data_IF_516367491282
#
_entry.id   IF_516367491282
#
_cell.length_a   1.000
_cell.length_b   1.000
_cell.length_c   1.000
_cell.angle_alpha   90.00
_cell.angle_beta   90.00
_cell.angle_gamma   90.00
#
_symmetry.space_group_name_H-M   'P 1'
#
loop_
_entity.id
_entity.type
_entity.pdbx_description
1 polymer ?
#
# COMPACT_ATOMS: atom_id res chain seq x y z
N UNK A 1 34.56 8.45 -48.40
CA UNK A 1 34.41 9.08 -46.41
C UNK A 1 33.16 8.26 -46.55
N UNK A 2 33.23 6.96 -45.77
CA UNK A 2 32.23 5.86 -45.25
C UNK A 2 31.65 6.70 -44.06
N UNK A 3 30.55 6.99 -43.87
CA UNK A 3 29.79 7.17 -42.18
C UNK A 3 29.32 6.17 -41.32
N UNK A 4 30.20 5.45 -41.12
CA UNK A 4 30.05 4.64 -40.15
C UNK A 4 28.80 4.48 -38.79
N UNK A 5 27.59 4.57 -39.83
CA UNK A 5 26.44 4.76 -38.06
C UNK A 5 26.95 3.48 -37.14
N UNK A 6 27.61 3.69 -36.04
CA UNK A 6 26.93 2.46 -34.71
C UNK A 6 26.02 3.24 -34.80
N UNK A 7 24.73 1.87 -34.81
CA UNK A 7 24.06 1.78 -33.92
C UNK A 7 24.16 0.68 -32.95
N UNK A 8 24.50 1.18 -31.89
CA UNK A 8 24.77 0.60 -30.35
C UNK A 8 23.15 0.35 -30.16
N UNK A 9 22.41 -0.83 -30.22
CA UNK A 9 21.40 -1.14 -30.06
C UNK A 9 22.05 -2.15 -28.55
N UNK A 10 21.87 -0.74 -28.14
CA UNK A 10 21.83 -1.15 -25.89
C UNK A 10 20.65 -1.94 -25.61
N UNK A 11 20.96 -3.30 -25.66
CA UNK A 11 20.21 -4.85 -25.79
C UNK A 11 19.86 -4.32 -23.85
N UNK A 12 18.54 -4.22 -24.34
CA UNK A 12 17.64 -5.11 -22.47
C UNK A 12 18.31 -5.40 -21.88
N UNK A 13 18.99 -6.06 -21.06
CA UNK A 13 19.65 -6.63 -20.50
C UNK A 13 19.01 -7.48 -19.40
N UNK A 14 18.40 -8.80 -19.19
CA UNK A 14 17.45 -9.43 -18.14
C UNK A 14 18.17 -9.24 -17.01
N UNK A 15 17.28 -8.55 -15.65
CA UNK A 15 17.84 -8.20 -14.13
C UNK A 15 18.53 -7.82 -14.42
N UNK A 16 18.95 -6.30 -14.92
CA UNK A 16 19.91 -5.34 -15.45
C UNK A 16 18.99 -3.54 -15.19
N UNK A 17 19.43 -3.05 -14.70
CA UNK A 17 19.35 -1.35 -14.37
C UNK A 17 19.96 -0.61 -15.87
N UNK A 18 19.99 -0.70 -16.98
CA UNK A 18 20.33 0.00 -18.00
C UNK A 18 19.46 1.14 -17.97
N UNK A 19 20.49 1.99 -18.71
CA UNK A 19 20.15 3.89 -19.24
C UNK A 19 19.07 3.35 -20.39
N UNK A 20 19.28 2.64 -21.05
CA UNK A 20 17.96 2.34 -21.90
C UNK A 20 17.08 1.53 -22.00
N UNK A 21 16.84 0.75 -20.61
CA UNK A 21 15.81 -0.28 -19.91
C UNK A 21 15.15 0.91 -18.96
N UNK A 22 15.78 1.85 -18.39
CA UNK A 22 15.14 2.87 -17.60
C UNK A 22 14.91 3.91 -18.55
N UNK A 23 15.04 4.28 -20.09
CA UNK A 23 14.61 5.02 -20.64
C UNK A 23 12.97 4.39 -21.19
N UNK A 24 12.93 3.02 -21.85
CA UNK A 24 12.41 2.47 -22.11
C UNK A 24 11.40 2.23 -20.42
N UNK A 25 11.45 2.43 -19.70
CA UNK A 25 10.33 2.26 -18.87
C UNK A 25 9.61 3.24 -18.57
N UNK A 26 10.10 4.49 -18.93
CA UNK A 26 9.71 5.91 -18.34
C UNK A 26 8.25 6.34 -19.99
N UNK A 27 8.88 5.22 -20.86
CA UNK A 27 7.11 4.78 -21.74
C UNK A 27 6.16 4.89 -21.34
N UNK A 28 6.14 3.88 -20.14
CA UNK A 28 4.59 3.54 -19.70
C UNK A 28 4.03 5.27 -18.77
N UNK A 29 4.70 6.31 -18.64
CA UNK A 29 4.49 7.15 -17.81
C UNK A 29 2.87 8.21 -18.20
N UNK A 30 1.66 7.93 -17.72
CA UNK A 30 0.42 8.42 -18.34
C UNK A 30 -0.53 7.02 -19.03
N UNK A 31 0.06 6.20 -19.08
CA UNK A 31 -0.36 4.50 -19.88
C UNK A 31 -0.86 4.23 -18.98
N UNK A 32 -3.02 3.85 -18.90
CA UNK A 32 -3.16 3.31 -17.80
C UNK A 32 -3.06 2.06 -18.14
N UNK A 33 -3.19 1.27 -16.87
CA UNK A 33 -3.26 -0.58 -17.15
C UNK A 33 -4.25 -0.86 -17.41
N UNK A 34 -4.00 -1.66 -18.47
CA UNK A 34 -5.39 -2.55 -19.09
C UNK A 34 -6.13 -3.46 -18.22
N UNK A 35 -7.58 -3.34 -18.73
CA UNK A 35 -8.38 -3.63 -18.51
C UNK A 35 -8.33 -5.38 -18.51
N UNK A 36 -7.91 -6.01 -17.41
CA UNK A 36 -8.01 -7.28 -16.76
C UNK A 36 -9.08 -8.00 -15.72
N UNK A 37 -9.86 -8.69 -16.63
CA UNK A 37 -11.45 -9.37 -16.30
C UNK A 37 -11.09 -10.51 -15.20
N UNK A 38 -9.53 -11.12 -14.90
CA UNK A 38 -9.23 -12.24 -14.14
C UNK A 38 -8.66 -11.16 -12.83
N UNK A 39 -8.55 -10.22 -12.78
CA UNK A 39 -8.08 -9.30 -11.60
C UNK A 39 -9.57 -9.68 -10.60
N UNK A 40 -8.90 -10.09 -9.03
CA UNK A 40 -10.32 -11.01 -8.22
C UNK A 40 -9.88 -10.16 -6.96
N UNK A 41 -10.37 -8.39 -7.32
CA UNK A 41 -10.50 -7.52 -7.11
C UNK A 41 -11.55 -7.32 -6.32
N UNK A 42 -12.20 -6.38 -5.21
CA UNK A 42 -13.05 -6.38 -4.87
C UNK A 42 -14.20 -5.28 -5.62
N UNK A 43 -14.97 -5.50 -6.43
CA UNK A 43 -15.67 -4.61 -7.17
C UNK A 43 -16.62 -3.83 -6.09
N UNK A 44 -17.37 -3.70 -5.21
CA UNK A 44 -17.78 -3.43 -4.23
C UNK A 44 -18.06 -3.16 -3.17
N UNK A 45 -17.54 -2.56 -1.99
CA UNK A 45 -17.47 -2.18 -1.06
C UNK A 45 -18.67 -3.45 -0.32
N UNK A 46 -18.65 -4.33 -0.31
CA UNK A 46 -19.64 -5.42 0.52
C UNK A 46 -19.32 -5.11 1.89
N UNK A 47 -20.33 -5.45 3.06
CA UNK A 47 -19.58 -5.30 4.17
C UNK A 47 -19.28 -6.45 4.88
N UNK A 48 -19.45 -7.27 4.16
CA UNK A 48 -18.36 -8.98 3.91
C UNK A 48 -17.09 -8.71 4.19
N UNK A 49 -17.08 -7.82 2.64
CA UNK A 49 -15.74 -7.22 1.60
C UNK A 49 -14.98 -6.23 2.76
N UNK A 50 -15.29 -5.24 3.63
CA UNK A 50 -15.14 -4.53 4.14
C UNK A 50 -14.75 -5.42 5.63
N UNK A 51 -15.24 -6.34 6.02
CA UNK A 51 -14.88 -6.78 7.27
C UNK A 51 -14.35 -7.71 7.68
N UNK A 52 -13.92 -8.71 5.89
CA UNK A 52 -12.57 -9.55 5.70
C UNK A 52 -11.65 -8.63 5.12
N UNK A 53 -11.67 -7.43 5.17
CA UNK A 53 -10.28 -6.34 4.80
C UNK A 53 -9.66 -5.97 6.62
N UNK A 54 -10.54 -5.61 7.25
CA UNK A 54 -10.17 -5.18 8.68
C UNK A 54 -9.79 -6.75 9.75
N UNK A 55 -10.46 -7.70 9.93
CA UNK A 55 -9.57 -8.96 10.07
C UNK A 55 -8.21 -9.33 9.79
N UNK A 56 -7.96 -8.97 8.10
CA UNK A 56 -6.71 -9.93 7.28
C UNK A 56 -5.62 -8.75 7.92
N UNK A 57 -5.90 -7.47 8.98
CA UNK A 57 -4.54 -7.12 9.99
C UNK A 57 -4.88 -6.72 11.37
N UNK A 58 -6.05 -7.77 11.43
CA UNK A 58 -6.36 -7.69 12.59
C UNK A 58 -6.94 -6.45 13.68
N UNK A 59 -8.01 -5.70 12.46
CA UNK A 59 -8.77 -4.35 13.25
C UNK A 59 -10.43 -4.95 13.71
N UNK A 60 -10.86 -4.90 14.64
CA UNK A 60 -11.66 -4.71 15.25
C UNK A 60 -12.88 -3.97 15.26
N UNK A 61 -12.39 -2.37 14.85
CA UNK A 61 -13.18 -1.37 15.23
C UNK A 61 -14.20 -1.40 14.32
N UNK A 62 -15.68 -1.60 15.64
CA UNK A 62 -16.90 -1.53 15.56
C UNK A 62 -17.42 -0.75 14.27
N UNK A 63 -16.95 0.34 13.89
CA UNK A 63 -17.49 1.36 12.59
C UNK A 63 -17.11 0.44 11.31
N UNK A 64 -16.28 -0.78 11.34
CA UNK A 64 -16.35 -1.36 10.20
C UNK A 64 -16.90 -2.53 10.10
N UNK A 65 -17.09 -3.02 11.22
CA UNK A 65 -17.59 -4.35 11.35
C UNK A 65 -18.84 -4.70 11.99
N UNK A 66 -19.78 -3.71 12.71
CA UNK A 66 -20.84 -3.87 13.69
C UNK A 66 -21.96 -2.80 12.66
N UNK A 67 -22.88 -3.43 12.10
CA UNK A 67 -24.20 -2.48 11.10
C UNK A 67 -24.55 -1.97 12.64
N UNK A 68 -25.26 -2.11 13.58
CA UNK A 68 -25.83 -1.87 14.62
C UNK A 68 -24.51 -0.02 14.91
N UNK A 69 -23.84 -0.50 15.47
CA UNK A 69 -23.09 1.17 15.90
C UNK A 69 -22.71 1.80 14.79
N UNK A 70 -22.45 1.44 13.26
CA UNK A 70 -21.90 1.98 12.44
C UNK A 70 -23.17 2.90 11.83
N UNK A 71 -24.57 2.09 12.25
CA UNK A 71 -26.06 2.78 11.76
C UNK A 71 -26.08 4.01 12.86
N UNK A 72 -26.18 4.05 14.14
CA UNK A 72 -26.07 4.59 15.10
C UNK A 72 -25.04 6.13 14.70
N UNK A 73 -23.85 5.93 14.05
CA UNK A 73 -22.97 6.76 13.75
C UNK A 73 -23.31 8.06 12.82
N UNK A 74 -22.26 8.88 12.45
CA UNK A 74 -22.60 9.78 11.68
C UNK A 74 -22.81 9.32 9.92
N UNK A 75 -22.35 8.68 9.89
CA UNK A 75 -22.15 7.59 8.77
C UNK A 75 -23.41 6.80 7.76
N UNK A 76 -24.62 6.45 8.86
CA UNK A 76 -25.33 5.72 8.78
C UNK A 76 -25.50 4.32 8.37
N UNK A 77 -24.14 4.22 7.85
CA UNK A 77 -23.64 2.96 7.64
C UNK A 77 -22.28 2.18 7.85
N UNK A 78 -22.18 1.30 7.46
CA UNK A 78 -20.33 0.48 7.97
C UNK A 78 -19.55 1.51 6.86
N UNK A 79 -18.49 1.79 7.08
CA UNK A 79 -17.60 2.16 5.92
C UNK A 79 -16.22 1.41 6.10
N UNK A 80 -15.45 1.61 5.02
CA UNK A 80 -14.20 0.75 5.06
C UNK A 80 -13.15 1.37 5.90
N UNK A 81 -12.30 0.49 6.34
CA UNK A 81 -10.68 1.12 6.57
C UNK A 81 -9.85 2.25 5.57
N UNK A 82 -9.54 2.97 6.00
CA UNK A 82 -8.83 3.69 4.84
C UNK A 82 -8.00 3.25 3.77
N UNK A 83 -7.50 1.92 4.40
CA UNK A 83 -6.08 0.87 3.45
C UNK A 83 -7.08 0.40 2.41
N UNK A 84 -9.03 -0.18 2.50
CA UNK A 84 -9.35 -1.08 2.16
C UNK A 84 -9.53 -0.62 0.23
N UNK A 85 -8.97 0.46 -0.10
CA UNK A 85 -8.56 0.74 -1.85
C UNK A 85 -7.63 -0.09 -2.32
N UNK A 86 -6.49 -0.47 -1.65
CA UNK A 86 -5.50 -1.39 -2.17
C UNK A 86 -6.14 -2.75 -2.69
N UNK A 87 -7.05 -3.46 -2.50
CA UNK A 87 -7.30 -4.26 -2.55
C UNK A 87 -8.85 -4.00 -3.97
N UNK A 88 -9.20 -3.11 -3.88
CA UNK A 88 -10.12 -2.67 -4.83
C UNK A 88 -10.59 -2.07 -6.12
N UNK A 89 -11.70 -1.55 -6.38
CA UNK A 89 -11.46 -1.28 -7.78
C UNK A 89 -11.98 -1.74 -9.10
N UNK A 90 -12.47 -1.81 -9.56
CA UNK A 90 -12.38 -2.16 -11.26
C UNK A 90 -12.01 -1.10 -12.01
N UNK A 91 -10.98 -1.67 -13.09
CA UNK A 91 -10.21 -0.98 -13.90
C UNK A 91 -11.32 -0.64 -15.14
N UNK A 92 -11.31 0.73 -16.16
CA UNK A 92 -12.39 0.89 -16.41
C UNK A 92 -11.68 0.14 -18.06
N UNK A 93 -12.68 0.01 -18.68
CA UNK A 93 -12.52 -0.53 -19.87
C UNK A 93 -12.13 1.12 -21.11
N UNK A 94 -10.99 1.00 -21.05
CA UNK A 94 -10.40 1.87 -21.39
C UNK A 94 -9.60 1.58 -22.69
N UNK A 95 -10.11 1.79 -24.25
CA UNK A 95 -9.57 1.31 -25.65
C UNK A 95 -8.02 1.86 -25.22
N UNK A 96 -7.44 0.54 -25.39
CA UNK A 96 -5.79 0.35 -25.91
C UNK A 96 -5.61 0.44 -27.38
N UNK A 97 -4.67 0.97 -27.62
CA UNK A 97 -3.96 0.80 -28.64
C UNK A 97 -3.30 0.08 -29.14
N UNK A 98 -2.85 -0.36 -30.30
CA UNK A 98 -1.56 -1.43 -30.44
C UNK A 98 0.03 -0.79 -30.16
N UNK A 99 -0.18 0.57 -30.20
CA UNK A 99 1.11 1.26 -29.66
C UNK A 99 1.60 1.39 -28.27
N UNK A 100 0.22 2.11 -27.59
CA UNK A 100 0.12 1.74 -26.02
C UNK A 100 0.62 0.76 -25.82
N UNK A 101 0.07 -0.60 -25.74
CA UNK A 101 0.20 -1.61 -25.75
C UNK A 101 1.97 -2.36 -25.83
N UNK A 102 2.51 -1.56 -26.39
CA UNK A 102 3.78 -1.59 -26.63
C UNK A 102 4.55 -0.61 -25.60
N UNK A 103 4.12 0.58 -25.33
CA UNK A 103 5.25 1.33 -24.61
C UNK A 103 5.68 0.35 -23.50
N UNK A 104 6.56 0.84 -22.79
CA UNK A 104 7.87 0.30 -21.90
C UNK A 104 7.67 -1.17 -21.85
N UNK A 105 7.33 -1.97 -22.73
CA UNK A 105 7.19 -3.70 -23.14
C UNK A 105 8.38 -4.23 -22.54
N UNK A 106 8.94 -5.22 -22.13
CA UNK A 106 10.29 -5.70 -21.66
C UNK A 106 11.13 -5.01 -20.36
N UNK A 107 10.75 -3.46 -20.59
CA UNK A 107 11.82 -2.48 -19.69
C UNK A 107 11.89 -3.22 -18.23
N UNK A 108 12.75 -3.30 -17.80
CA UNK A 108 13.40 -3.69 -16.38
C UNK A 108 12.76 -5.33 -16.28
N UNK A 109 13.16 -6.17 -17.09
CA UNK A 109 12.54 -7.46 -17.15
C UNK A 109 13.98 -8.21 -16.09
N UNK A 110 13.01 -9.15 -15.28
CA UNK A 110 14.08 -9.63 -14.04
C UNK A 110 14.60 -8.84 -12.98
N UNK A 111 14.10 -7.53 -13.04
CA UNK A 111 14.94 -6.59 -11.69
C UNK A 111 13.90 -6.69 -10.81
N UNK A 112 13.91 -6.46 -9.52
CA UNK A 112 13.17 -6.72 -8.46
C UNK A 112 12.71 -5.67 -8.18
N UNK A 113 11.43 -5.55 -7.56
CA UNK A 113 10.77 -4.33 -7.39
C UNK A 113 10.30 -4.68 -5.84
N UNK A 114 10.96 -3.28 -4.72
CA UNK A 114 10.34 -3.34 -3.56
C UNK A 114 9.21 -2.28 -3.23
N UNK A 115 8.21 -2.35 -2.26
CA UNK A 115 7.50 -1.41 -1.80
C UNK A 115 8.17 -0.68 -1.28
N UNK A 116 7.83 0.98 -1.29
CA UNK A 116 8.94 1.55 -0.74
C UNK A 116 8.35 2.85 0.10
N UNK A 117 6.89 3.14 -0.13
CA UNK A 117 6.13 3.82 0.74
C UNK A 117 4.89 4.36 -0.38
N UNK A 118 4.21 5.35 0.66
CA UNK A 118 2.37 5.90 0.29
C UNK A 118 2.33 7.00 0.73
N UNK A 119 1.83 7.76 -0.48
CA UNK A 119 1.17 8.92 -0.38
C UNK A 119 -0.58 8.92 -0.45
N UNK A 120 -0.83 9.01 0.21
CA UNK A 120 -2.69 8.86 -0.11
C UNK A 120 -3.06 10.47 0.56
N UNK A 121 -4.32 10.31 -0.34
CA UNK A 121 -5.27 11.61 -0.03
C UNK A 121 -6.91 10.98 -0.43
N UNK A 122 -7.58 11.51 0.42
CA UNK A 122 -8.83 11.04 0.81
C UNK A 122 -9.97 12.19 0.14
N UNK A 123 -10.86 12.11 -0.19
CA UNK A 123 -11.90 13.08 -0.79
C UNK A 123 -13.06 12.84 -0.30
N UNK A 124 -13.51 11.35 0.31
CA UNK A 124 -14.48 10.73 0.88
C UNK A 124 -14.33 9.46 1.61
N UNK A 125 -15.19 9.00 2.26
CA UNK A 125 -15.14 7.89 2.58
C UNK A 125 -15.53 6.34 1.66
N UNK A 126 -15.02 5.50 1.79
CA UNK A 126 -15.71 3.90 1.21
C UNK A 126 -16.82 3.86 1.60
N UNK A 127 -18.48 4.06 1.38
CA UNK A 127 -19.37 2.87 2.27
C UNK A 127 -19.62 1.79 2.08
N UNK A 128 -20.67 0.77 2.74
CA UNK A 128 -20.82 0.06 1.84
C UNK A 128 -22.08 0.24 0.85
N UNK A 129 -22.16 -0.32 0.00
CA UNK A 129 -22.46 -0.83 -1.07
C UNK A 129 -21.82 0.14 -2.34
N UNK A 130 -20.69 0.84 -1.93
CA UNK A 130 -19.78 1.86 -2.88
C UNK A 130 -19.37 0.50 -4.36
N UNK A 131 -19.35 0.70 -5.25
CA UNK A 131 -19.29 0.14 -6.38
C UNK A 131 -17.79 0.98 -6.65
N UNK A 132 -16.57 0.29 -6.66
CA UNK A 132 -15.36 1.14 -6.84
C UNK A 132 -14.84 0.87 -8.74
N UNK A 133 -14.05 2.06 -9.05
CA UNK A 133 -13.10 2.18 -10.01
C UNK A 133 -12.26 2.80 -9.60
N UNK A 134 -11.03 2.21 -10.39
CA UNK A 134 -9.55 2.43 -9.99
C UNK A 134 -9.37 2.58 -11.79
N UNK A 135 -8.32 3.81 -11.76
CA UNK A 135 -6.93 4.08 -12.80
C UNK A 135 -5.84 3.96 -12.35
N UNK A 136 -5.17 3.16 -12.93
CA UNK A 136 -3.90 3.14 -12.45
C UNK A 136 -2.64 3.19 -13.72
N UNK A 137 -1.69 4.11 -13.14
CA UNK A 137 -0.57 4.43 -14.41
C UNK A 137 0.89 5.07 -13.45
N UNK A 138 1.97 5.05 -14.11
CA UNK A 138 3.24 5.61 -13.84
C UNK A 138 2.87 7.11 -13.93
N UNK A 139 3.31 7.85 -13.02
CA UNK A 139 3.56 9.21 -12.89
C UNK A 139 5.31 10.24 -13.01
N UNK A 140 5.84 9.46 -12.35
CA UNK A 140 7.29 9.25 -12.33
C UNK A 140 7.88 8.05 -12.43
N UNK A 141 9.28 8.01 -12.93
CA UNK A 141 10.03 7.00 -12.97
C UNK A 141 11.61 8.04 -13.18
N UNK A 142 12.56 7.69 -11.96
CA UNK A 142 13.91 8.82 -11.64
C UNK A 142 14.76 7.48 -11.46
N UNK A 143 16.01 7.54 -11.93
CA UNK A 143 17.08 7.17 -11.84
C UNK A 143 17.73 7.13 -10.69
N UNK A 144 17.98 6.42 -9.29
CA UNK A 144 18.58 6.88 -8.26
C UNK A 144 19.69 6.31 -8.13
N UNK A 145 21.13 6.41 -7.69
CA UNK A 145 22.26 5.71 -6.62
C UNK A 145 21.93 5.73 -5.67
N UNK A 146 21.98 4.40 -5.16
CA UNK A 146 21.62 3.38 -3.85
C UNK A 146 22.81 3.26 -2.66
N UNK A 147 22.59 3.64 -2.04
CA UNK A 147 24.16 2.71 -1.03
C UNK A 147 23.79 2.09 -0.97
N UNK A 148 22.87 1.23 -1.09
CA UNK A 148 22.64 -0.49 -0.53
C UNK A 148 22.32 -1.02 -2.43
N UNK A 149 22.07 -0.55 -3.47
CA UNK A 149 22.06 -1.30 -4.07
C UNK A 149 22.89 -1.05 -5.79
N UNK A 150 24.16 -0.17 -5.79
CA UNK A 150 24.49 0.38 -6.78
C UNK A 150 23.12 1.51 -7.82
N UNK A 151 23.09 1.33 -8.64
CA UNK A 151 22.12 1.77 -9.66
C UNK A 151 20.60 1.34 -9.19
N UNK A 152 19.95 2.32 -9.15
CA UNK A 152 18.49 1.69 -8.42
C UNK A 152 17.59 3.08 -9.53
N UNK A 153 16.04 2.17 -9.41
CA UNK A 153 15.47 3.24 -10.20
C UNK A 153 14.07 3.65 -9.76
N UNK A 154 13.57 4.61 -9.06
CA UNK A 154 12.63 4.98 -8.00
C UNK A 154 11.01 5.31 -8.97
N UNK A 155 9.97 4.11 -8.90
CA UNK A 155 8.88 4.99 -9.62
C UNK A 155 7.72 4.54 -8.97
N UNK A 156 7.01 6.32 -9.49
CA UNK A 156 5.82 6.54 -8.63
C UNK A 156 5.00 5.80 -9.69
N UNK A 157 3.86 5.15 -8.67
CA UNK A 157 2.60 4.64 -9.35
C UNK A 157 1.03 4.66 -8.90
N UNK A 158 0.47 6.10 -9.54
CA UNK A 158 -0.50 6.04 -9.10
C UNK A 158 -1.55 5.34 -9.54
N UNK A 159 -2.86 5.38 -8.89
CA UNK A 159 -4.51 4.65 -8.47
C UNK A 159 -5.42 6.19 -7.79
N UNK A 160 -6.27 6.12 -9.13
CA UNK A 160 -7.27 7.17 -8.49
C UNK A 160 -8.35 6.87 -8.28
N UNK A 161 -9.09 6.58 -7.49
CA UNK A 161 -10.54 6.10 -7.37
C UNK A 161 -11.65 6.71 -7.25
N UNK A 162 -12.71 6.23 -8.27
CA UNK A 162 -13.80 6.64 -8.02
C UNK A 162 -15.21 5.46 -7.78
N UNK A 163 -16.56 6.12 -6.96
CA UNK A 163 -17.84 5.94 -7.12
C UNK A 163 -18.48 5.11 -8.21
N UNK A 164 -19.59 4.78 -8.49
CA UNK A 164 -20.78 4.73 -9.94
C UNK A 164 -20.83 5.89 -9.92
N UNK A 165 -20.98 6.80 -9.32
CA UNK A 165 -21.90 8.74 -9.31
C UNK A 165 -20.56 9.32 -9.80
N UNK A 166 -19.29 8.42 -10.12
CA UNK A 166 -18.23 9.60 -10.71
C UNK A 166 -17.64 10.37 -9.46
N UNK A 167 -17.82 10.37 -8.38
CA UNK A 167 -17.26 10.92 -7.17
C UNK A 167 -16.03 10.15 -6.59
N UNK A 168 -14.74 11.38 -6.99
CA UNK A 168 -12.98 11.07 -6.76
C UNK A 168 -13.65 10.55 -4.86
N UNK A 169 -13.01 9.42 -4.72
CA UNK A 169 -12.21 8.98 -3.34
C UNK A 169 -11.87 9.28 -2.81
N UNK A 170 -10.03 8.82 -3.48
CA UNK A 170 -8.88 8.87 -3.15
C UNK A 170 -8.02 9.09 -4.72
N UNK A 171 -6.88 9.38 -3.94
CA UNK A 171 -5.30 9.35 -5.02
C UNK A 171 -4.54 8.79 -4.35
N UNK A 172 -4.23 8.03 -4.41
CA UNK A 172 -2.80 6.82 -4.27
C UNK A 172 -1.54 6.87 -4.73
N UNK A 173 -0.68 7.06 -4.39
CA UNK A 173 0.27 7.30 -4.94
C UNK A 173 1.34 6.53 -4.04
N UNK A 174 1.44 5.34 -4.81
CA UNK A 174 2.76 4.09 -4.50
C UNK A 174 4.24 4.23 -5.21
N UNK A 175 5.42 4.28 -3.89
CA UNK A 175 6.75 4.42 -3.98
C UNK A 175 7.03 2.71 -4.33
N UNK A 176 8.03 2.46 -5.67
CA UNK A 176 8.65 1.50 -5.79
C UNK A 176 10.30 1.87 -5.92
N UNK A 177 10.62 1.06 -5.41
CA UNK A 177 12.67 0.58 -5.66
C UNK A 177 12.71 -0.30 -6.33
N UNK A 178 13.28 -0.03 -7.59
CA UNK A 178 13.59 -1.05 -8.88
C UNK A 178 15.41 -1.68 -8.60
N UNK A 179 15.88 -1.95 -8.19
CA UNK A 179 17.03 -3.29 -8.04
C UNK A 179 17.68 -4.29 -8.67
N UNK A 180 19.00 -4.61 -8.84
CA UNK A 180 19.50 -5.59 -9.10
C UNK A 180 19.91 -6.52 -8.53
N UNK A 181 18.62 -8.44 -8.76
CA UNK A 181 18.95 -9.15 -7.62
C UNK A 181 20.26 -9.64 -7.27
N UNK A 182 21.24 -9.82 -8.67
CA UNK A 182 22.70 -9.83 -7.94
C UNK A 182 23.52 -8.68 -6.98
N UNK A 183 23.34 -7.44 -7.69
CA UNK A 183 23.72 -6.70 -6.84
C UNK A 183 23.11 -6.71 -4.84
N UNK A 184 22.11 -7.19 -4.99
CA UNK A 184 21.40 -7.33 -3.37
C UNK A 184 21.70 -8.41 -2.57
N UNK A 185 22.17 -9.46 -3.70
CA UNK A 185 22.43 -10.90 -3.10
C UNK A 185 24.03 -10.86 -2.84
N UNK A 186 25.24 -9.79 -3.51
CA UNK A 186 26.14 -9.52 -2.88
C UNK A 186 26.82 -8.79 -1.97
N UNK A 187 25.94 -8.18 -0.86
CA UNK A 187 26.09 -7.19 -0.24
C UNK A 187 25.47 -8.29 1.10
N UNK A 188 26.89 -8.26 1.60
CA UNK A 188 26.79 -8.94 3.08
C UNK A 188 26.59 -8.79 4.14
N UNK A 189 25.86 -7.36 4.11
CA UNK A 189 25.13 -6.57 4.60
C UNK A 189 23.67 -6.65 5.18
N UNK A 190 22.92 -7.72 4.13
CA UNK A 190 21.92 -8.01 3.39
C UNK A 190 21.99 -9.27 4.28
N UNK A 191 23.25 -10.09 4.10
CA UNK A 191 23.64 -11.29 4.57
C UNK A 191 23.79 -11.46 5.65
N UNK A 192 24.12 -11.38 6.51
CA UNK A 192 23.80 -11.29 8.56
C UNK A 192 22.08 -11.68 8.72
N UNK A 193 22.32 -13.19 8.41
CA UNK A 193 21.29 -13.64 9.03
C UNK A 193 20.77 -13.20 10.16
N UNK A 194 20.22 -12.09 10.53
CA UNK A 194 19.78 -11.89 11.76
C UNK A 194 19.44 -13.06 12.47
N UNK A 195 19.76 -12.66 13.92
CA UNK A 195 19.33 -14.33 14.71
C UNK A 195 18.00 -14.19 14.97
N UNK A 196 17.38 -14.97 14.52
CA UNK A 196 16.53 -15.18 14.81
C UNK A 196 15.86 -15.23 16.20
N UNK A 197 15.26 -14.00 16.53
CA UNK A 197 14.46 -13.72 18.08
C UNK A 197 13.72 -14.84 18.23
N UNK A 198 14.05 -15.68 19.39
CA UNK A 198 13.17 -16.66 20.36
C UNK A 198 12.02 -15.82 21.28
N UNK A 199 11.12 -16.06 21.66
CA UNK A 199 10.43 -15.34 22.46
C UNK A 199 9.94 -16.27 23.57
N UNK A 200 10.27 -15.77 24.93
CA UNK A 200 10.29 -16.26 26.24
C UNK A 200 8.38 -16.42 26.17
N UNK A 201 8.10 -17.11 27.09
CA UNK A 201 6.42 -17.05 27.61
C UNK A 201 6.06 -15.43 28.25
N UNK A 202 7.34 -15.28 29.15
CA UNK A 202 7.05 -13.65 30.16
C UNK A 202 7.26 -12.84 28.84
N UNK A 203 7.92 -12.06 27.50
CA UNK A 203 7.53 -11.61 26.35
C UNK A 203 6.38 -11.48 25.61
N UNK A 204 6.20 -12.99 25.31
CA UNK A 204 4.81 -13.29 24.59
C UNK A 204 3.38 -12.67 25.58
N UNK A 205 3.69 -13.10 27.09
CA UNK A 205 2.33 -12.48 27.96
C UNK A 205 2.44 -10.74 28.18
N UNK A 206 3.53 -10.38 27.69
CA UNK A 206 3.62 -8.54 27.93
C UNK A 206 2.90 -8.30 26.58
N UNK A 207 3.31 -8.77 25.51
CA UNK A 207 2.44 -9.04 24.24
C UNK A 207 1.14 -8.68 24.43
N UNK A 208 0.59 -10.27 24.52
CA UNK A 208 -0.87 -10.55 25.09
C UNK A 208 -1.82 -9.34 26.10
N UNK A 209 -0.81 -8.68 27.35
CA UNK A 209 -1.72 -7.81 27.73
C UNK A 209 -1.27 -6.79 26.54
N UNK A 210 -0.84 -5.88 26.11
CA UNK A 210 -0.87 -5.05 25.29
C UNK A 210 -1.96 -5.18 24.42
N UNK A 211 -1.88 -6.66 23.91
CA UNK A 211 -3.87 -6.70 23.20
C UNK A 211 -4.52 -6.45 24.13
N UNK A 212 -4.53 -7.14 24.98
CA UNK A 212 -5.88 -7.15 25.68
C UNK A 212 -5.91 -5.24 26.25
N UNK A 213 -5.18 -4.31 25.99
CA UNK A 213 -5.29 -2.99 26.62
C UNK A 213 -5.48 -2.36 25.69
N UNK A 214 -5.73 -2.90 24.69
CA UNK A 214 -6.01 -1.95 22.90
C UNK A 214 -7.70 -1.72 23.52
N UNK A 215 -7.82 -0.02 22.91
CA UNK A 215 -9.34 0.04 22.76
C UNK A 215 -9.02 1.01 21.56
N UNK A 216 -10.32 1.06 20.91
CA UNK A 216 -11.48 1.79 20.02
C UNK A 216 -11.71 2.86 20.56
N UNK A 217 -11.27 3.79 19.96
CA UNK A 217 -12.03 4.86 20.64
C UNK A 217 -13.76 5.12 20.49
N UNK A 218 -14.03 4.75 18.72
CA UNK A 218 -15.61 4.38 18.77
C UNK A 218 -16.29 5.89 18.51
N UNK A 219 -17.28 5.90 18.84
CA UNK A 219 -18.22 6.67 18.88
C UNK A 219 -17.82 8.02 19.92
N UNK A 220 -17.07 7.94 20.95
CA UNK A 220 -16.60 9.35 21.65
C UNK A 220 -15.93 10.24 21.24
N UNK A 221 -16.33 11.21 21.00
CA UNK A 221 -15.85 12.17 20.25
C UNK A 221 -14.43 12.83 20.51
N UNK A 222 -13.58 13.02 19.72
CA UNK A 222 -12.36 13.39 20.47
C UNK A 222 -12.40 15.39 19.36
N UNK A 223 -12.53 16.14 20.48
CA UNK A 223 -12.64 17.54 19.80
C UNK A 223 -10.83 18.18 19.46
N UNK A 224 -10.95 18.60 18.12
CA UNK A 224 -9.79 19.33 18.08
C UNK A 224 -9.05 20.36 18.79
N UNK A 225 -10.29 21.21 19.68
CA UNK A 225 -9.54 22.17 20.63
C UNK A 225 -9.18 21.12 21.97
N UNK A 226 -9.40 19.92 22.10
CA UNK A 226 -8.47 19.67 23.29
C UNK A 226 -7.11 18.70 23.21
N UNK A 227 -6.85 18.93 21.51
CA UNK A 227 -5.85 18.02 21.31
C UNK A 227 -4.21 19.16 21.75
N UNK A 228 -2.99 18.62 22.07
CA UNK A 228 -2.34 19.32 22.31
C UNK A 228 -0.65 18.60 21.44
N UNK A 229 0.02 19.61 20.53
CA UNK A 229 1.19 19.19 19.98
C UNK A 229 2.27 18.65 20.87
N UNK A 230 2.59 17.23 21.07
CA UNK A 230 3.32 16.24 21.67
C UNK A 230 2.59 15.37 22.47
N UNK A 231 1.18 15.25 22.35
CA UNK A 231 0.43 14.47 23.04
C UNK A 231 0.96 12.89 22.03
N UNK A 232 1.10 12.06 23.05
CA UNK A 232 1.47 10.65 22.37
C UNK A 232 0.22 9.77 21.96
N UNK A 233 -0.12 9.29 21.07
CA UNK A 233 -1.01 7.95 20.83
C UNK A 233 -0.69 6.74 21.53
N UNK A 234 -2.11 6.25 22.09
CA UNK A 234 -1.95 4.77 22.38
C UNK A 234 -0.94 3.48 22.18
N UNK A 235 0.76 3.06 22.66
CA UNK A 235 1.09 2.31 21.72
C UNK A 235 0.75 1.04 21.57
N UNK A 236 0.93 0.27 20.42
CA UNK A 236 -0.03 -0.70 19.85
C UNK A 236 1.33 -1.45 19.12
N UNK A 237 1.09 -2.89 19.09
CA UNK A 237 1.81 -3.81 18.79
C UNK A 237 1.55 -4.89 17.90
N UNK A 238 1.65 -5.52 16.78
CA UNK A 238 1.67 -6.73 15.99
C UNK A 238 2.99 -7.54 15.57
N UNK A 239 2.38 -8.69 15.79
CA UNK A 239 3.41 -9.82 16.05
C UNK A 239 3.56 -10.51 17.36
N UNK A 240 4.23 -11.21 17.75
CA UNK A 240 5.41 -12.15 16.67
C UNK A 240 4.85 -12.44 15.59
N UNK A 241 5.15 -11.61 14.00
CA UNK A 241 4.80 -12.28 12.77
C UNK A 241 4.68 -13.72 12.17
N UNK A 242 3.94 -14.28 11.76
CA UNK A 242 3.82 -15.71 11.69
C UNK A 242 3.34 -15.59 9.91
N UNK A 243 3.62 -17.27 9.24
CA UNK A 243 2.82 -17.16 7.99
C UNK A 243 1.43 -16.84 7.87
N UNK A 244 0.87 -17.48 9.19
CA UNK A 244 -0.64 -17.40 8.98
C UNK A 244 -1.16 -15.71 9.04
N UNK A 245 -0.28 -14.61 9.77
CA UNK A 245 -0.53 -13.65 9.41
C UNK A 245 -0.86 -12.69 8.24
N UNK A 246 0.18 -13.09 7.33
CA UNK A 246 0.45 -12.89 5.80
C UNK A 246 -0.66 -13.38 5.19
N UNK A 247 -1.28 -14.63 5.72
CA UNK A 247 -2.49 -15.66 4.83
C UNK A 247 -3.80 -14.78 5.05
N UNK A 248 -3.66 -14.40 6.30
CA UNK A 248 -5.22 -13.63 7.04
C UNK A 248 -4.64 -12.29 5.79
N UNK A 249 -3.78 -11.26 5.84
CA UNK A 249 -4.15 -10.20 5.27
C UNK A 249 -3.90 -10.67 3.85
N UNK A 250 -4.20 -11.68 3.11
CA UNK A 250 -3.56 -11.92 1.86
C UNK A 250 -5.75 -12.23 1.28
N UNK A 251 -5.65 -12.91 2.44
CA UNK A 251 -7.88 -13.40 2.22
C UNK A 251 -8.30 -11.82 2.70
N UNK A 252 -7.57 -11.48 3.24
CA UNK A 252 -8.53 -9.67 3.77
C UNK A 252 -8.81 -9.10 2.70
N UNK A 253 -7.17 -8.77 2.40
CA UNK A 253 -6.86 -7.75 1.01
C UNK A 253 -7.70 -7.19 0.15
N UNK A 254 -8.50 -8.67 -0.43
CA UNK A 254 -9.38 -8.64 -1.69
C UNK A 254 -8.60 -8.68 -2.80
N UNK A 255 -7.14 -8.40 -3.11
CA UNK A 255 -6.58 -8.51 -3.83
C UNK A 255 -5.28 -9.72 -3.67
N UNK A 256 -5.14 -10.41 -4.65
CA UNK A 256 -4.36 -11.79 -4.34
C UNK A 256 -4.03 -12.01 -6.08
N UNK A 257 -2.15 -11.81 -6.40
CA UNK A 257 -1.80 -12.46 -7.27
C UNK A 257 -0.91 -13.37 -7.10
N UNK A 258 -1.53 -14.73 -6.01
CA UNK A 258 -1.18 -16.00 -6.11
C UNK A 258 -2.75 -16.80 -7.02
N UNK A 259 -2.02 -17.39 -7.83
CA UNK A 259 -3.67 -18.16 -8.38
C UNK A 259 -3.11 -19.66 -8.38
N UNK A 260 -4.26 -20.50 -7.73
CA UNK A 260 -3.97 -21.88 -7.56
C UNK A 260 -3.93 -22.67 -8.90
N UNK A 261 -3.55 -23.93 -9.08
CA UNK A 261 -3.88 -24.82 -10.04
C UNK A 261 -3.78 -24.62 -11.69
N UNK A 262 -4.93 -24.50 -12.16
CA UNK A 262 -5.59 -23.84 -13.46
C UNK A 262 -5.12 -22.45 -13.79
N UNK A 263 -5.35 -22.01 -12.99
CA UNK A 263 -5.43 -20.15 -12.68
C UNK A 263 -3.82 -19.81 -12.57
N UNK A 264 -2.92 -20.56 -11.70
CA UNK A 264 -1.14 -20.57 -11.93
C UNK A 264 -0.62 -21.06 -13.53
N UNK A 265 -1.44 -22.03 -13.81
CA UNK A 265 -1.02 -22.18 -15.37
C UNK A 265 -0.99 -21.25 -16.54
N UNK A 266 -2.45 -20.64 -16.43
CA UNK A 266 -2.44 -19.51 -16.96
C UNK A 266 -2.08 -18.45 -16.94
N UNK A 267 -1.90 -17.71 -15.98
CA UNK A 267 -1.09 -16.76 -16.08
C UNK A 267 0.23 -17.26 -16.17
N UNK A 268 0.82 -18.02 -15.75
CA UNK A 268 2.28 -18.50 -16.10
C UNK A 268 2.31 -18.23 -17.86
N UNK A 269 1.65 -18.56 -18.41
CA UNK A 269 1.29 -17.99 -20.15
C UNK A 269 1.69 -17.13 -20.43
N UNK A 270 0.99 -15.78 -19.56
CA UNK A 270 1.13 -14.71 -19.68
C UNK A 270 2.12 -13.77 -19.14
N UNK A 271 2.57 -14.01 -17.87
CA UNK A 271 3.70 -13.55 -16.85
C UNK A 271 4.63 -14.50 -16.59
N UNK A 272 5.32 -15.39 -17.21
CA UNK A 272 6.27 -16.07 -17.06
C UNK A 272 7.45 -16.14 -16.33
N UNK A 273 7.84 -14.88 -16.25
CA UNK A 273 9.49 -14.00 -15.36
C UNK A 273 8.95 -14.05 -14.32
N UNK A 274 7.58 -13.76 -13.60
CA UNK A 274 6.91 -13.88 -12.28
C UNK A 274 6.90 -15.26 -11.31
N UNK A 275 7.35 -16.71 -12.31
CA UNK A 275 7.18 -17.46 -10.92
C UNK A 275 8.82 -18.64 -11.35
N UNK A 276 9.12 -18.97 -10.55
CA UNK A 276 10.31 -20.10 -10.77
C UNK A 276 9.88 -21.33 -10.32
N UNK A 277 10.87 -22.11 -9.93
CA UNK A 277 10.44 -23.24 -9.49
C UNK A 277 10.72 -23.14 -8.32
N UNK A 278 10.15 -23.83 -7.06
CA UNK A 278 10.60 -23.92 -5.82
C UNK A 278 11.35 -25.61 -5.23
N UNK A 279 10.98 -25.71 -4.12
CA UNK A 279 12.20 -26.59 -3.41
C UNK A 279 11.82 -28.49 -3.77
N UNK A 280 10.28 -27.95 -4.20
CA UNK A 280 9.64 -29.45 -4.72
C UNK A 280 9.63 -29.16 -6.10
N UNK A 281 10.43 -28.55 -7.18
CA UNK A 281 10.64 -28.17 -8.58
C UNK A 281 8.89 -27.78 -8.88
N UNK A 282 8.11 -27.50 -7.90
CA UNK A 282 6.75 -26.81 -8.68
C UNK A 282 7.40 -25.76 -9.42
N UNK A 283 5.95 -24.91 -10.22
CA UNK A 283 6.44 -24.00 -10.85
C UNK A 283 5.18 -23.01 -9.30
N UNK A 284 6.39 -21.96 -8.60
CA UNK A 284 5.68 -21.17 -7.82
C UNK A 284 5.81 -19.69 -7.83
N UNK A 285 5.13 -18.51 -7.22
CA UNK A 285 4.54 -17.16 -7.77
C UNK A 285 6.29 -16.68 -7.01
N UNK A 286 6.16 -15.37 -7.57
CA UNK A 286 7.30 -14.71 -6.68
C UNK A 286 7.02 -13.91 -5.63
N UNK A 287 5.72 -14.07 -5.25
CA UNK A 287 4.78 -13.60 -4.24
C UNK A 287 5.50 -14.40 -2.86
N UNK A 288 5.92 -15.51 -3.15
CA UNK A 288 6.44 -16.75 -1.58
C UNK A 288 7.54 -15.55 -1.55
N UNK A 289 8.24 -15.08 -1.65
CA UNK A 289 9.05 -13.52 -0.91
C UNK A 289 8.45 -13.53 0.67
N UNK A 290 6.98 -13.49 0.63
CA UNK A 290 6.85 -13.15 1.67
C UNK A 290 6.58 -14.43 2.78
N UNK A 291 6.76 -15.69 2.56
CA UNK A 291 6.93 -17.01 3.31
C UNK A 291 8.09 -17.89 3.09
N UNK A 292 8.98 -17.35 2.02
CA UNK A 292 10.08 -18.53 1.53
C UNK A 292 11.07 -17.87 1.87
N UNK A 293 11.59 -18.48 2.95
CA UNK A 293 13.30 -17.29 3.22
C UNK A 293 14.18 -17.45 2.20
N UNK A 294 14.37 -18.89 1.66
CA UNK A 294 15.62 -19.24 0.51
C UNK A 294 15.05 -17.86 -0.68
N UNK A 295 13.46 -18.28 -0.85
CA UNK A 295 13.39 -16.98 -1.83
C UNK A 295 13.88 -15.88 -1.88
N UNK A 296 13.05 -15.34 -0.61
CA UNK A 296 13.78 -14.06 -0.61
C UNK A 296 14.93 -13.55 -0.11
N UNK A 297 15.77 -14.53 0.39
CA UNK A 297 17.45 -14.27 0.16
C UNK A 297 17.94 -14.50 -0.93
N UNK A 298 17.34 -14.99 -2.00
CA UNK A 298 17.28 -14.79 -3.50
C UNK A 298 17.46 -13.86 -3.59
N UNK A 299 16.47 -12.86 -4.15
CA UNK A 299 16.20 -12.05 -4.30
C UNK A 299 16.81 -10.21 -3.59
N UNK A 300 17.48 -10.68 -2.57
CA UNK A 300 18.44 -9.51 -1.52
C UNK A 300 17.48 -8.98 -0.80
N UNK A 301 16.09 -9.82 -0.13
CA UNK A 301 15.80 -9.79 1.53
C UNK A 301 16.94 -10.79 2.22
N UNK A 302 16.65 -10.27 4.02
CA UNK A 302 17.38 -10.95 4.53
C UNK A 302 16.41 -12.64 4.88
N UNK A 303 15.35 -11.95 5.12
CA UNK A 303 14.31 -13.11 5.06
C UNK A 303 12.65 -13.54 4.51
N UNK A 304 12.14 -14.11 4.78
CA UNK A 304 10.76 -13.38 3.99
C UNK A 304 9.58 -12.62 5.64
N UNK A 305 9.72 -11.48 4.02
CA UNK A 305 9.07 -10.26 4.89
C UNK A 305 7.66 -9.70 4.62
N UNK A 306 7.04 -8.81 5.42
CA UNK A 306 5.57 -8.81 5.57
C UNK A 306 5.23 -7.50 3.97
N UNK A 307 4.33 -7.33 3.84
CA UNK A 307 3.65 -6.77 2.70
C UNK A 307 3.80 -5.49 3.03
N UNK A 308 4.15 -4.43 2.32
CA UNK A 308 4.52 -2.96 2.89
C UNK A 308 2.92 -2.44 3.51
N UNK A 309 2.17 -2.77 2.29
CA UNK A 309 0.43 -2.16 2.55
C UNK A 309 0.36 -2.47 4.52
N UNK A 310 0.81 -3.59 4.36
CA UNK A 310 0.12 -4.12 5.79
C UNK A 310 0.61 -2.89 7.05
N UNK A 311 2.03 -2.80 6.93
CA UNK A 311 2.38 -1.29 7.68
C UNK A 311 1.26 -0.56 8.02
N UNK A 312 1.57 0.21 6.56
CA UNK A 312 0.15 1.27 6.21
C UNK A 312 -0.51 0.99 7.02
N UNK A 313 -1.29 -0.39 6.69
CA UNK A 313 -2.68 -0.57 7.35
C UNK A 313 -2.89 -0.32 8.84
N UNK A 314 -2.16 -1.03 9.33
CA UNK A 314 -1.51 -1.07 11.11
C UNK A 314 -1.32 0.71 11.80
N UNK A 315 -0.38 1.27 10.88
CA UNK A 315 -0.68 2.62 11.33
C UNK A 315 -1.79 3.38 11.29
N UNK A 316 -2.75 3.22 9.95
CA UNK A 316 -3.53 4.08 9.70
C UNK A 316 -4.95 3.75 10.92
N UNK A 317 -4.77 2.32 11.41
CA UNK A 317 -5.55 1.86 12.63
C UNK A 317 -5.37 2.32 13.59
N UNK A 318 -4.44 2.64 14.05
CA UNK A 318 -3.65 3.38 15.74
C UNK A 318 -4.12 4.12 15.49
N UNK A 319 -4.28 5.11 14.26
CA UNK A 319 -5.08 6.25 14.17
C UNK A 319 -6.47 6.64 14.42
N UNK A 320 -7.33 5.65 13.57
CA UNK A 320 -8.60 5.65 13.38
C UNK A 320 -8.97 5.52 14.79
N UNK A 321 -8.22 4.36 15.69
CA UNK A 321 -8.59 3.48 17.10
C UNK A 321 -8.73 4.88 18.03
N UNK A 322 -7.36 5.68 17.51
CA UNK A 322 -7.06 7.23 18.58
C UNK A 322 -8.26 8.39 18.03
N UNK A 323 -8.68 8.49 16.63
CA UNK A 323 -9.39 9.62 16.50
C UNK A 323 -10.59 9.40 16.93
N UNK A 324 -11.29 8.68 16.74
CA UNK A 324 -12.74 8.27 17.18
C UNK A 324 -13.36 8.69 15.37
N UNK A 325 -14.96 7.85 15.83
CA UNK A 325 -15.50 7.71 14.23
C UNK A 325 -16.00 9.18 13.49
N UNK A 326 -16.06 9.99 14.42
CA UNK A 326 -16.71 11.45 13.74
C UNK A 326 -15.67 12.10 13.28
N UNK A 327 -14.27 11.83 12.91
CA UNK A 327 -13.09 12.35 12.46
C UNK A 327 -13.29 11.76 11.38
N UNK A 328 -12.25 12.67 10.07
CA UNK A 328 -11.56 11.98 8.86
C UNK A 328 -10.39 12.05 9.02
N UNK A 329 -9.38 10.95 7.76
CA UNK A 329 -7.95 10.76 7.64
C UNK A 329 -8.49 11.63 6.17
N UNK A 330 -7.40 12.72 5.99
CA UNK A 330 -7.43 13.45 4.61
C UNK A 330 -6.02 13.25 3.85
N UNK A 331 -5.22 12.63 4.71
CA UNK A 331 -4.11 12.67 3.80
C UNK A 331 -2.85 11.75 4.90
N UNK A 332 -1.96 10.59 3.82
CA UNK A 332 -1.27 9.89 5.01
C UNK A 332 0.32 9.81 3.87
N UNK A 333 1.16 10.19 4.29
CA UNK A 333 2.58 10.02 3.84
C UNK A 333 3.61 9.08 4.83
N UNK A 334 3.70 7.96 3.90
CA UNK A 334 4.54 7.18 4.99
C UNK A 334 5.85 6.55 3.51
N UNK A 335 6.88 6.03 4.21
CA UNK A 335 7.90 5.24 3.79
C UNK A 335 8.52 4.25 4.75
N UNK A 336 8.69 3.25 4.10
CA UNK A 336 9.27 1.74 4.49
C UNK A 336 10.74 1.99 4.41
N UNK A 337 11.88 1.39 5.68
CA UNK A 337 12.61 2.41 5.65
C UNK A 337 13.56 1.00 5.82
N UNK A 338 12.73 -0.31 6.41
CA UNK A 338 13.94 -1.15 6.62
C UNK A 338 12.51 -2.79 6.39
N UNK A 339 13.05 -4.06 6.33
CA UNK A 339 12.65 -5.04 6.37
C UNK A 339 11.75 -5.29 8.08
N UNK A 340 10.80 -5.70 7.88
CA UNK A 340 9.81 -6.45 8.65
C UNK A 340 9.49 -8.14 8.37
N UNK A 341 10.29 -8.71 9.31
CA UNK A 341 10.54 -10.16 8.89
C UNK A 341 9.67 -11.36 9.37
N UNK A 342 9.44 -12.40 8.64
CA UNK A 342 8.63 -13.41 10.05
C UNK A 342 9.42 -13.54 10.82
N UNK A 343 8.78 -13.87 12.46
CA UNK A 343 9.03 -13.31 13.69
C UNK A 343 9.15 -12.24 13.85
N UNK A 344 9.27 -10.96 13.69
CA UNK A 344 9.31 -9.80 14.09
C UNK A 344 8.35 -9.47 14.89
N UNK A 345 8.57 -8.73 16.13
CA UNK A 345 7.41 -8.18 16.76
C UNK A 345 7.46 -6.21 16.70
N UNK A 346 6.62 -5.90 15.53
CA UNK A 346 6.01 -4.13 15.38
C UNK A 346 5.61 -3.67 16.70
N UNK A 347 6.57 -2.31 17.28
CA UNK A 347 5.88 -1.50 17.76
C UNK A 347 5.06 -0.22 17.23
N UNK A 348 4.17 -0.09 17.25
CA UNK A 348 3.78 1.09 16.35
C UNK A 348 3.50 2.30 17.65
N UNK A 349 3.90 3.05 16.95
CA UNK A 349 3.90 4.83 17.67
C UNK A 349 3.53 5.96 17.06
N UNK A 350 2.51 6.77 17.99
CA UNK A 350 2.55 8.08 17.12
C UNK A 350 2.19 9.18 18.01
N UNK A 351 2.27 9.96 17.72
CA UNK A 351 2.52 11.93 18.60
C UNK A 351 1.65 12.43 17.96
N UNK A 352 0.88 13.48 18.43
CA UNK A 352 0.98 14.56 17.46
C UNK A 352 2.11 16.18 17.39
N UNK A 353 2.05 15.88 16.16
CA UNK A 353 3.26 16.52 15.51
C UNK A 353 2.80 18.51 15.69
N UNK A 354 1.68 18.39 14.78
CA UNK A 354 1.14 19.54 14.73
C UNK A 354 -0.12 20.03 14.77
N UNK A 355 -0.80 21.15 15.15
CA UNK A 355 -2.64 21.76 15.15
C UNK A 355 -2.43 22.43 14.46
N UNK A 356 -2.52 22.50 13.08
CA UNK A 356 -2.99 24.06 11.96
C UNK A 356 -3.75 24.61 12.24
N UNK A 357 -4.58 24.95 13.25
CA UNK A 357 -5.48 26.17 13.71
C UNK A 357 -6.13 26.98 12.81
N UNK A 358 -5.42 27.28 11.95
CA UNK A 358 -5.99 28.36 10.73
C UNK A 358 -5.77 27.71 9.43
N UNK A 359 -5.40 26.07 9.07
CA UNK A 359 -5.91 25.59 8.21
C UNK A 359 -7.22 25.83 7.38
N UNK A 360 -7.89 26.28 6.62
CA UNK A 360 -9.22 26.51 5.87
C UNK A 360 -9.59 25.45 4.84
N UNK A 361 -10.18 24.79 5.34
CA UNK A 361 -11.90 25.51 5.67
C UNK A 361 -11.61 24.88 7.11
N UNK A 362 -10.81 24.07 7.59
CA UNK A 362 -11.06 22.88 8.58
C UNK A 362 -9.73 23.23 9.62
N UNK A 363 -9.47 22.99 10.84
CA UNK A 363 -8.30 22.88 11.96
C UNK A 363 -7.76 21.52 10.89
N UNK A 364 -6.80 21.21 11.31
CA UNK A 364 -6.13 19.87 10.50
C UNK A 364 -4.85 19.50 11.89
N UNK A 365 -5.26 18.53 12.33
CA UNK A 365 -4.07 17.64 13.10
C UNK A 365 -3.45 16.38 12.21
N UNK A 366 -1.71 17.14 12.63
CA UNK A 366 -0.55 15.77 11.96
C UNK A 366 -0.02 15.30 12.98
N UNK A 367 0.00 14.07 12.61
CA UNK A 367 0.59 12.99 13.67
C UNK A 367 1.92 12.50 12.46
N UNK A 368 2.73 12.11 13.51
CA UNK A 368 3.61 11.81 13.38
C UNK A 368 3.65 10.28 13.77
N UNK A 369 3.97 9.19 12.76
CA UNK A 369 3.50 7.79 13.26
C UNK A 369 5.03 6.68 12.73
N UNK A 370 5.20 5.94 13.31
CA UNK A 370 6.27 4.92 13.29
C UNK A 370 6.20 3.38 13.33
N UNK A 371 6.38 2.38 12.74
CA UNK A 371 7.08 1.20 12.83
C UNK A 371 8.15 0.65 13.60
N UNK A 372 8.62 0.09 14.80
CA UNK A 372 9.99 -0.06 15.41
C UNK A 372 9.30 -1.78 15.58
N UNK A 373 11.35 -2.21 15.20
CA UNK A 373 11.08 -4.28 15.39
C UNK A 373 11.44 -3.73 16.85
N UNK A 374 11.56 -5.25 17.34
CA UNK A 374 11.63 -5.63 18.84
C UNK A 374 13.93 -5.15 18.65
N UNK A 375 14.08 -5.01 18.00
CA UNK A 375 15.83 -4.08 17.87
C UNK A 375 15.53 -3.33 17.78
N UNK A 376 14.83 -2.04 17.82
CA UNK A 376 14.68 -0.68 18.24
C UNK A 376 15.11 -0.32 16.81
N UNK A 377 14.81 -0.68 15.58
CA UNK A 377 14.89 -0.64 14.25
C UNK A 377 13.70 0.27 13.67
N UNK A 378 13.35 1.49 13.02
CA UNK A 378 12.85 1.80 12.63
C UNK A 378 12.45 1.16 10.94
N UNK A 379 11.43 0.37 10.83
CA UNK A 379 11.00 -0.16 9.66
C UNK A 379 10.18 0.70 8.53
N UNK A 380 8.95 1.53 9.08
CA UNK A 380 8.39 2.58 8.34
C UNK A 380 7.92 3.55 9.35
N UNK A 381 7.60 4.50 8.69
CA UNK A 381 7.07 5.82 9.36
C UNK A 381 6.49 6.95 8.66
N UNK A 382 6.01 7.59 8.86
CA UNK A 382 5.32 9.03 8.33
C UNK A 382 4.32 10.07 8.66
N UNK A 383 3.84 10.35 7.88
CA UNK A 383 2.92 11.31 8.79
C UNK A 383 1.21 11.53 8.13
N UNK A 384 0.37 11.36 9.58
CA UNK A 384 -1.19 11.11 9.04
C UNK A 384 -1.94 12.66 9.19
N UNK A 385 -2.80 13.12 7.99
CA UNK A 385 -3.27 14.27 8.85
C UNK A 385 -4.93 13.87 8.01
N UNK A 386 -5.64 15.14 9.33
CA UNK A 386 -6.56 14.42 9.57
C UNK A 386 -7.27 15.59 10.20
N UNK A 387 -8.44 15.73 9.89
CA UNK A 387 -9.91 16.70 10.69
C UNK A 387 -10.66 16.28 11.91
N UNK A 388 -10.27 16.30 13.33
CA UNK A 388 -11.07 16.16 14.11
C UNK A 388 -12.48 17.09 14.56
N UNK A 389 -13.65 16.64 14.92
CA UNK A 389 -14.83 17.35 15.62
C UNK A 389 -14.54 18.88 16.00
N UNK A 390 -15.10 19.67 16.18
CA UNK A 390 -14.51 20.49 16.66
C UNK A 390 -16.11 21.29 17.37
N UNK A 391 -15.92 22.18 18.41
CA UNK A 391 -17.03 22.53 19.39
C UNK A 391 -17.65 23.46 18.88
N UNK A 392 -17.07 24.22 18.10
CA UNK A 392 -17.29 25.57 17.39
C UNK A 392 -17.37 25.43 15.99
N UNK A 393 -17.34 24.74 15.02
CA UNK A 393 -17.45 23.67 13.49
C UNK A 393 -18.25 23.02 13.68
N UNK A 394 -18.53 21.91 14.12
CA UNK A 394 -19.19 20.86 14.40
C UNK A 394 -18.34 19.36 13.90
N UNK A 395 -18.85 18.72 12.92
CA UNK A 395 -18.60 17.61 12.35
C UNK A 395 -17.57 18.03 10.96
N UNK A 396 -16.53 17.46 10.72
CA UNK A 396 -15.28 17.17 9.51
C UNK A 396 -15.92 16.82 8.45
N UNK A 397 -15.61 17.85 7.00
CA UNK A 397 -15.77 17.03 6.08
C UNK A 397 -14.43 16.94 5.68
N UNK A 398 -14.27 16.32 4.24
CA UNK A 398 -13.09 15.73 3.79
C UNK A 398 -12.53 16.63 2.81
N UNK A 399 -11.92 17.21 1.95
CA UNK A 399 -11.06 18.15 1.51
C UNK A 399 -12.32 17.99 0.11
N UNK A 400 -12.11 19.24 -0.68
CA UNK A 400 -12.35 19.11 -1.99
C UNK A 400 -11.62 18.63 -2.91
N UNK A 401 -11.97 17.68 -3.92
CA UNK A 401 -11.18 17.13 -4.74
C UNK A 401 -10.37 18.36 -5.78
N UNK A 402 -9.41 17.76 -6.12
CA UNK A 402 -8.23 18.90 -7.53
C UNK A 402 -9.36 18.64 -8.45
N UNK A 403 -9.19 19.35 -9.34
CA UNK A 403 -10.00 19.71 -10.34
C UNK A 403 -9.07 18.94 -11.62
N UNK A 404 -8.43 18.11 -11.82
CA UNK A 404 -7.62 17.46 -12.61
C UNK A 404 -8.15 15.75 -11.83
N UNK A 405 -8.64 15.78 -11.13
CA UNK A 405 -8.97 14.56 -10.50
C UNK A 405 -7.42 13.35 -10.00
N UNK A 406 -6.61 14.42 -10.15
CA UNK A 406 -5.21 13.04 -10.16
C UNK A 406 -4.71 12.89 -11.47
N UNK A 407 -5.27 13.34 -12.53
CA UNK A 407 -5.03 12.45 -14.04
C UNK A 407 -3.57 13.28 -14.73
N UNK A 408 -2.84 13.01 -15.23
CA UNK A 408 -2.07 13.61 -15.78
C UNK A 408 -2.76 14.62 -17.71
N UNK A 409 -1.91 15.87 -17.72
CA UNK A 409 -2.04 16.17 -18.82
C UNK A 409 -2.50 14.70 -19.94
N UNK A 410 -3.58 15.11 -20.76
CA UNK A 410 -4.23 14.50 -21.61
C UNK A 410 -4.63 12.80 -21.62
N UNK A 411 -4.86 12.84 -20.21
CA UNK A 411 -5.51 11.54 -20.00
C UNK A 411 -7.10 12.07 -20.15
N UNK A 412 -7.90 10.98 -20.30
CA UNK A 412 -9.58 10.89 -21.05
C UNK A 412 -9.91 11.91 -19.26
N UNK A 413 -11.02 12.69 -19.03
CA UNK A 413 -11.65 12.84 -17.93
C UNK A 413 -12.21 11.74 -17.64
N UNK A 414 -13.10 11.67 -16.07
CA UNK A 414 -13.87 10.39 -15.49
C UNK A 414 -15.12 10.69 -16.12
N UNK A 415 -15.36 12.02 -16.56
CA UNK A 415 -16.85 12.53 -17.73
C UNK A 415 -16.83 11.88 -18.35
N UNK A 416 -15.76 11.54 -19.18
CA UNK A 416 -15.26 10.77 -20.67
C UNK A 416 -15.65 8.94 -20.51
N UNK A 417 -15.04 9.02 -19.19
CA UNK A 417 -15.30 7.48 -18.82
C UNK A 417 -16.20 6.61 -18.62
N UNK A 418 -15.99 4.92 -18.68
CA UNK A 418 -16.91 3.93 -18.79
C UNK A 418 -17.69 4.17 -18.47
N UNK A 419 -17.99 4.60 -16.77
CA UNK A 419 -19.61 5.03 -15.72
C UNK A 419 -20.00 6.08 -16.26
N UNK A 420 -19.88 6.58 -17.58
CA UNK A 420 -20.53 7.46 -18.02
C UNK A 420 -21.96 6.97 -19.38
N UNK A 421 -21.87 5.70 -19.29
CA UNK A 421 -22.75 4.90 -20.03
C UNK A 421 -23.74 4.36 -19.46
#
# INVERSE_FOLDING_TARGET
>A
VTVTHASASEELEFGRLTPAGIEKFREKIGVDWPYNRWTAWNEEATRDGIRHYANGFGDDNPLYCDPDHAGGSRWGRIIAPPGFLEGAGLTPHIPTTPEMKGRGKGALAGVHMFWAGDHIQWFRPVQEGDRLWVRRFYVAITEKESRFGGRSALSVRRRVYWNDEGELIAIWDADFVHTERDTAARRDVLREARAQHVYTDDELDRVDAHYAAEEVRGAEPRYVEDVVVGEELPTRYRGPMVTGDIIAWLMGNGRHEIYPYKLNWKNRQRMGGFYSRNEYGAWDSAMRVHWDDRYAQSVGAPRAYDYGMLRNAWLLQMVTDWMGDDAVIVAADDRITGFNTLGDLTRLTGRVSAVEADAAPWPEVVLAVECTNQRDEVTAGGTVRLRLPSRRLGLPGFPDPPGDHGLLPGMPSPDEGPWAG
#
